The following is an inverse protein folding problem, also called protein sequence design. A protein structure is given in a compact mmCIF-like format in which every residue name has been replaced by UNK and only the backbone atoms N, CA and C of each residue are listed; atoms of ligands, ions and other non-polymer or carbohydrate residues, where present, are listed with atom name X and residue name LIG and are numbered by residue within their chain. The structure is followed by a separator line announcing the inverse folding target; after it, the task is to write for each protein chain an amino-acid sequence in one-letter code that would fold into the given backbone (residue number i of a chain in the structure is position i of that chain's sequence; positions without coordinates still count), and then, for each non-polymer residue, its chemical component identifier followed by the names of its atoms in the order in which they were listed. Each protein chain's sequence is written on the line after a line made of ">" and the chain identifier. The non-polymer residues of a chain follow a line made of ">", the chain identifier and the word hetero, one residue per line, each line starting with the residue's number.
data_IF_956656229547
#
_entry.id   IF_956656229547
#
_cell.length_a   1.000
_cell.length_b   1.000
_cell.length_c   1.000
_cell.angle_alpha   90.00
_cell.angle_beta   90.00
_cell.angle_gamma   90.00
#
_symmetry.space_group_name_H-M   'P 1'
#
loop_
_entity.id
_entity.type
_entity.pdbx_description
1 polymer ?
#
# COMPACT_ATOMS: atom_id res chain seq x y z
N UNK A 1 -7.59 -14.95 0.33
CA UNK A 1 -6.61 -14.12 -0.41
C UNK A 1 -5.79 -14.19 1.00
N UNK A 2 -5.96 -13.65 2.08
CA UNK A 2 -5.27 -13.04 3.36
C UNK A 2 -6.08 -14.03 4.50
N UNK A 3 -5.42 -14.98 5.45
CA UNK A 3 -5.59 -15.45 6.37
C UNK A 3 -4.61 -15.04 7.51
N UNK A 4 -4.98 -14.55 8.81
CA UNK A 4 -3.69 -14.50 10.02
C UNK A 4 -4.61 -15.34 10.99
N UNK A 5 -3.47 -16.30 11.76
CA UNK A 5 -4.21 -17.14 12.61
C UNK A 5 -3.26 -16.43 14.12
N UNK A 6 -3.97 -17.05 14.79
CA UNK A 6 -3.75 -16.00 16.14
C UNK A 6 -1.69 -15.79 16.39
N UNK A 7 -2.24 -14.18 15.74
CA UNK A 7 -0.85 -13.60 14.97
C UNK A 7 -0.21 -12.60 16.47
N UNK A 8 0.55 -13.03 17.21
CA UNK A 8 1.27 -12.00 18.30
C UNK A 8 2.73 -11.25 17.86
N UNK A 9 2.44 -10.01 17.98
CA UNK A 9 4.10 -9.50 17.71
C UNK A 9 4.37 -8.66 18.54
N UNK A 10 5.51 -8.22 18.84
CA UNK A 10 6.09 -7.11 19.51
C UNK A 10 6.79 -6.26 19.05
N UNK A 11 7.24 -5.10 19.82
CA UNK A 11 8.09 -3.85 19.28
C UNK A 11 8.89 -3.50 20.48
N UNK A 12 10.12 -3.50 20.51
CA UNK A 12 10.80 -3.22 21.62
C UNK A 12 10.95 -4.33 22.96
N UNK A 13 10.62 -5.49 22.82
CA UNK A 13 9.96 -6.33 24.09
C UNK A 13 9.04 -6.44 24.92
N UNK A 14 7.83 -5.17 23.76
CA UNK A 14 6.28 -5.11 24.24
C UNK A 14 5.61 -5.97 23.23
N UNK A 15 4.56 -6.98 23.71
CA UNK A 15 3.66 -7.31 22.90
C UNK A 15 2.77 -5.83 22.86
N UNK A 16 1.98 -6.15 21.40
CA UNK A 16 1.35 -5.26 20.54
C UNK A 16 0.07 -6.44 20.55
N UNK A 17 0.26 -7.14 19.60
CA UNK A 17 -0.47 -7.80 18.90
C UNK A 17 -0.88 -9.18 19.80
N UNK A 18 -2.17 -9.47 19.76
CA UNK A 18 -1.83 -10.84 20.76
C UNK A 18 -3.33 -11.45 20.73
N UNK A 19 -3.02 -12.25 19.84
CA UNK A 19 -3.36 -12.82 19.06
C UNK A 19 -4.47 -12.99 18.22
N UNK A 20 -4.37 -11.83 17.13
CA UNK A 20 -5.18 -12.08 15.88
C UNK A 20 -5.18 -12.50 15.34
N UNK A 21 -6.87 -12.64 14.90
CA UNK A 21 -7.34 -13.76 13.55
C UNK A 21 -8.38 -13.21 12.62
N UNK A 22 -7.81 -12.93 11.43
CA UNK A 22 -8.40 -12.18 10.37
C UNK A 22 -8.36 -13.07 9.25
N UNK A 23 -9.39 -12.97 8.34
CA UNK A 23 -9.94 -13.91 7.22
C UNK A 23 -9.68 -12.85 6.48
N UNK A 24 -9.43 -12.37 5.16
CA UNK A 24 -9.76 -11.70 4.03
C UNK A 24 -10.26 -12.23 2.44
N UNK A 25 -11.51 -12.55 2.03
CA UNK A 25 -11.46 -13.60 1.23
C UNK A 25 -11.60 -12.02 -0.16
N UNK A 26 -11.00 -12.59 -1.43
CA UNK A 26 -11.04 -11.98 -2.85
C UNK A 26 -12.34 -10.70 -2.91
N UNK A 27 -11.92 -9.15 -2.98
CA UNK A 27 -13.17 -8.52 -3.21
C UNK A 27 -13.97 -8.48 -1.67
N UNK A 28 -13.30 -8.51 -0.68
CA UNK A 28 -13.82 -8.05 0.49
C UNK A 28 -13.30 -6.58 0.68
N UNK A 29 -14.15 -5.78 1.81
CA UNK A 29 -13.26 -4.72 2.61
C UNK A 29 -13.77 -5.23 3.92
N UNK A 30 -12.45 -4.74 4.35
CA UNK A 30 -12.95 -5.04 6.29
C UNK A 30 -12.02 -3.73 6.62
N UNK A 31 -12.97 -3.26 8.07
CA UNK A 31 -12.72 -1.88 8.49
C UNK A 31 -12.09 -2.64 9.71
N UNK A 32 -10.99 -2.13 10.06
CA UNK A 32 -10.16 -2.46 11.21
C UNK A 32 -10.42 -1.19 12.57
N UNK A 33 -11.32 -1.76 12.74
CA UNK A 33 -11.54 -0.16 14.12
C UNK A 33 -11.08 -0.66 15.89
N UNK A 34 -10.67 0.27 16.26
CA UNK A 34 -10.45 0.10 17.70
C UNK A 34 -9.38 1.74 18.57
N UNK A 35 -9.56 1.77 19.55
CA UNK A 35 -9.16 2.91 20.20
C UNK A 35 -7.53 3.47 19.74
N UNK A 36 -7.19 4.36 19.62
CA UNK A 36 -6.12 4.49 19.50
C UNK A 36 -4.51 3.70 20.52
N UNK A 37 -3.62 3.30 20.13
CA UNK A 37 -3.02 2.21 20.34
C UNK A 37 -3.12 0.76 20.49
N UNK A 38 -4.54 0.46 20.13
CA UNK A 38 -4.84 -1.13 20.09
C UNK A 38 -4.38 -2.16 18.96
N UNK A 39 -3.12 -1.42 18.25
CA UNK A 39 -2.49 -2.30 17.32
C UNK A 39 -2.69 -1.99 15.64
N UNK A 40 -3.64 -1.33 15.58
CA UNK A 40 -4.01 -0.64 14.29
C UNK A 40 -3.00 -1.27 13.26
N UNK A 41 -2.17 0.04 13.56
CA UNK A 41 -1.00 0.34 12.19
C UNK A 41 -0.18 -0.62 12.55
N UNK A 42 0.32 -1.33 13.69
CA UNK A 42 0.85 -2.40 14.38
C UNK A 42 0.84 -3.81 13.28
N UNK A 43 -0.39 -3.92 13.19
CA UNK A 43 -0.98 -5.54 12.51
C UNK A 43 -0.60 -4.92 10.50
N UNK A 44 -0.53 -3.43 10.52
CA UNK A 44 -0.49 -3.01 8.52
C UNK A 44 0.84 -3.26 8.94
N UNK A 45 1.84 -2.63 10.19
CA UNK A 45 3.42 -2.84 9.58
C UNK A 45 3.60 -4.34 9.70
N UNK A 46 3.20 -5.08 10.81
CA UNK A 46 3.54 -6.54 10.36
C UNK A 46 3.03 -7.05 9.27
N UNK A 47 1.90 -7.05 8.27
CA UNK A 47 1.43 -7.58 7.65
C UNK A 47 3.19 -7.26 6.17
N UNK A 48 2.79 -6.02 6.13
CA UNK A 48 3.63 -5.26 5.22
C UNK A 48 5.65 -5.48 5.39
N UNK A 49 5.86 -6.49 6.81
CA UNK A 49 7.14 -6.75 6.81
C UNK A 49 8.15 -5.81 7.63
N UNK A 50 7.45 -4.82 8.41
CA UNK A 50 8.27 -4.00 8.80
C UNK A 50 9.16 -4.18 9.72
N UNK A 51 10.91 -4.18 9.55
CA UNK A 51 11.60 -4.64 10.61
C UNK A 51 11.91 -4.42 11.81
N UNK A 52 10.94 -3.46 11.94
CA UNK A 52 10.80 -2.32 13.79
C UNK A 52 10.21 -4.27 14.57
N UNK A 53 9.34 -4.59 13.89
CA UNK A 53 8.31 -5.41 14.55
C UNK A 53 8.67 -6.95 14.75
N UNK A 54 8.71 -7.48 15.73
CA UNK A 54 9.10 -9.22 15.53
C UNK A 54 8.02 -9.90 15.77
N UNK A 55 7.68 -10.99 15.05
CA UNK A 55 6.47 -11.49 15.23
C UNK A 55 7.08 -13.22 15.69
N UNK A 56 6.44 -13.32 17.16
CA UNK A 56 6.41 -13.70 18.33
C UNK A 56 5.44 -15.12 18.58
N UNK A 57 5.08 -15.57 17.88
CA UNK A 57 3.93 -16.30 17.77
C UNK A 57 2.78 -16.47 16.54
N UNK A 58 1.90 -17.25 15.79
CA UNK A 58 0.76 -17.35 14.92
C UNK A 58 1.39 -17.26 13.36
N UNK A 59 0.69 -17.35 12.27
CA UNK A 59 0.70 -17.72 11.23
C UNK A 59 0.30 -16.24 10.57
N UNK A 60 0.64 -16.03 9.71
CA UNK A 60 0.11 -15.19 7.98
C UNK A 60 0.19 -15.56 6.75
N UNK A 61 -0.72 -16.24 6.08
CA UNK A 61 -0.71 -16.49 4.47
C UNK A 61 -1.00 -15.36 3.75
N UNK A 62 -0.82 -15.30 2.49
CA UNK A 62 -1.21 -14.43 1.23
C UNK A 62 -1.43 -14.60 0.32
N UNK A 63 -2.50 -15.63 -0.80
CA UNK A 63 -2.30 -16.48 -1.65
C UNK A 63 -2.29 -17.91 -1.18
N UNK A 64 -2.03 -18.42 -0.56
CA UNK A 64 -1.32 -19.97 -0.11
C UNK A 64 -0.09 -19.16 0.31
N UNK A 65 0.65 -18.53 0.23
CA UNK A 65 2.74 -18.09 0.65
C UNK A 65 2.37 -17.44 2.13
N UNK A 66 3.11 -18.51 2.68
CA UNK A 66 3.80 -17.57 3.97
C UNK A 66 4.35 -16.50 4.00
N UNK A 67 3.11 -15.53 4.52
CA UNK A 67 3.69 -13.95 4.31
C UNK A 67 4.91 -13.76 5.16
N UNK A 68 5.20 -14.46 6.70
CA UNK A 68 5.93 -14.04 7.20
C UNK A 68 7.61 -14.46 6.62
N UNK A 69 7.42 -15.32 6.01
CA UNK A 69 9.06 -15.53 5.50
C UNK A 69 9.17 -14.92 4.28
N UNK A 70 8.62 -13.98 3.72
CA UNK A 70 8.28 -13.01 2.52
C UNK A 70 9.49 -11.60 3.22
N UNK A 71 10.25 -11.22 2.37
CA UNK A 71 10.53 -9.60 2.31
C UNK A 71 10.12 -8.94 2.32
N UNK A 72 9.67 -7.73 3.10
CA UNK A 72 8.96 -6.22 2.24
C UNK A 72 8.58 -6.44 0.47
N UNK A 73 10.02 -6.32 0.27
CA UNK A 73 9.87 -6.43 -1.22
C UNK A 73 9.42 -7.38 -2.03
N UNK A 74 9.12 -8.61 -1.36
CA UNK A 74 8.17 -9.79 -2.06
C UNK A 74 6.94 -9.48 -1.75
N UNK A 75 6.56 -9.05 -0.79
CA UNK A 75 4.66 -8.74 -0.23
C UNK A 75 4.81 -7.73 -0.75
N UNK A 76 5.38 -6.94 -1.68
CA UNK A 76 4.73 -6.10 -2.15
C UNK A 76 4.61 -6.18 -3.65
N UNK A 77 5.39 -6.71 -3.78
CA UNK A 77 5.76 -7.84 -5.76
C UNK A 77 4.72 -8.81 -5.95
N UNK A 78 3.86 -9.01 -5.03
CA UNK A 78 2.82 -10.63 -4.90
C UNK A 78 1.87 -9.68 -4.97
N UNK A 79 1.77 -8.19 -4.59
CA UNK A 79 0.77 -7.37 -5.08
C UNK A 79 -0.26 -7.49 -3.41
N UNK A 80 0.39 -6.69 -2.55
CA UNK A 80 0.04 -6.55 -0.75
C UNK A 80 1.05 -4.17 -1.29
N UNK A 81 -0.16 -3.62 -0.85
CA UNK A 81 0.31 -2.16 -0.65
C UNK A 81 -0.35 -1.48 0.39
N UNK A 82 0.26 -0.62 0.86
CA UNK A 82 0.19 -0.08 2.37
C UNK A 82 0.43 1.37 1.99
N UNK A 83 -0.85 2.25 2.16
CA UNK A 83 -0.87 3.35 2.45
C UNK A 83 -0.43 4.16 3.82
N UNK A 84 0.44 4.95 3.70
CA UNK A 84 1.19 5.28 5.39
C UNK A 84 0.66 5.89 5.30
N UNK A 85 0.33 6.19 7.18
CA UNK A 85 -0.43 7.65 7.52
C UNK A 85 0.48 8.62 7.65
N UNK A 86 1.64 8.59 7.20
CA UNK A 86 2.59 9.52 6.83
C UNK A 86 3.54 9.24 5.75
N UNK A 87 3.28 9.70 4.67
CA UNK A 87 3.44 9.20 3.53
C UNK A 87 5.21 9.56 3.37
N UNK A 88 6.03 8.99 2.99
CA UNK A 88 7.62 9.22 3.26
C UNK A 88 7.97 10.14 1.92
N UNK A 89 8.69 11.27 2.22
CA UNK A 89 9.92 11.69 0.90
C UNK A 89 10.89 11.46 0.59
N UNK A 90 11.23 10.84 -0.89
CA UNK A 90 12.33 10.47 -1.07
C UNK A 90 12.93 11.74 -2.23
N UNK A 91 13.83 12.18 -2.23
CA UNK A 91 14.32 13.43 -2.33
C UNK A 91 15.36 13.57 -3.24
N UNK A 92 15.10 14.03 -4.43
CA UNK A 92 16.37 13.77 -5.48
C UNK A 92 15.63 12.56 -6.93
N UNK A 93 14.76 11.84 -6.31
CA UNK A 93 13.88 10.90 -6.70
C UNK A 93 12.78 10.97 -7.48
N UNK A 94 12.60 11.00 -8.76
CA UNK A 94 11.73 11.97 -9.32
C UNK A 94 10.40 10.59 -9.37
N UNK A 95 9.46 11.30 -9.33
CA UNK A 95 7.96 10.13 -9.21
C UNK A 95 7.67 9.07 -10.66
N UNK A 96 8.52 9.75 -11.81
CA UNK A 96 8.61 9.08 -12.57
C UNK A 96 8.97 7.88 -12.79
N UNK A 97 10.65 8.34 -11.88
CA UNK A 97 11.76 7.15 -11.93
C UNK A 97 11.60 5.95 -11.17
N UNK A 98 10.86 6.61 -10.14
CA UNK A 98 10.22 5.83 -8.71
C UNK A 98 9.52 5.00 -9.28
N UNK A 99 8.24 5.13 -9.96
CA UNK A 99 6.94 4.42 -10.47
C UNK A 99 7.45 3.29 -11.49
N UNK A 100 8.25 3.79 -12.69
CA UNK A 100 9.05 2.93 -13.68
C UNK A 100 9.76 1.96 -13.14
N UNK A 101 10.72 1.97 -11.83
CA UNK A 101 10.90 1.01 -11.16
C UNK A 101 10.35 0.03 -10.51
N UNK A 102 9.22 0.66 -9.85
CA UNK A 102 8.29 -0.90 -8.77
C UNK A 102 7.54 -0.83 -10.10
N UNK A 103 6.74 -0.30 -10.80
CA UNK A 103 6.23 -1.21 -11.87
C UNK A 103 6.60 -2.37 -12.53
N UNK A 104 7.82 -2.27 -13.01
CA UNK A 104 8.87 -2.85 -13.31
C UNK A 104 9.25 -4.08 -12.78
N UNK A 105 10.26 -3.33 -11.27
CA UNK A 105 9.79 -4.83 -10.47
C UNK A 105 8.95 -5.86 -10.24
N UNK A 106 7.41 -5.59 -10.18
CA UNK A 106 6.58 -6.24 -10.21
C UNK A 106 5.84 -6.86 -11.09
N UNK A 107 6.26 -6.41 -12.38
CA UNK A 107 6.22 -7.28 -13.71
C UNK A 107 7.19 -7.94 -13.77
N UNK A 108 8.69 -7.94 -13.61
CA UNK A 108 9.92 -8.80 -13.59
C UNK A 108 9.38 -9.95 -12.41
N UNK A 109 8.99 -9.95 -11.77
CA UNK A 109 8.13 -10.29 -10.17
C UNK A 109 7.35 -11.86 -10.77
N UNK A 110 6.57 -11.16 -12.30
CA UNK A 110 5.35 -11.91 -12.25
C UNK A 110 5.55 -12.77 -13.62
N UNK A 111 6.92 -12.36 -14.07
CA UNK A 111 7.46 -12.79 -15.34
C UNK A 111 7.54 -12.32 -17.02
N UNK A 112 6.84 -11.23 -16.18
CA UNK A 112 6.48 -10.41 -17.53
C UNK A 112 7.57 -9.22 -18.22
N UNK A 113 7.58 -8.97 -19.23
CA UNK A 113 8.64 -7.75 -19.85
C UNK A 113 8.28 -6.61 -19.56
N UNK A 114 9.16 -5.91 -19.14
CA UNK A 114 9.38 -4.66 -18.93
C UNK A 114 8.20 -3.50 -19.84
N UNK A 115 7.75 -2.58 -19.12
CA UNK A 115 7.15 -1.59 -20.41
C UNK A 115 7.94 -1.20 -20.60
N UNK A 116 7.24 -0.91 -22.14
CA UNK A 116 8.48 -0.23 -23.06
C UNK A 116 8.04 1.73 -22.46
N UNK A 117 8.99 2.43 -22.82
CA UNK A 117 8.86 4.01 -22.70
C UNK A 117 7.61 4.42 -22.74
N UNK A 118 7.04 4.42 -24.13
CA UNK A 118 5.62 5.08 -24.61
C UNK A 118 4.67 4.43 -23.53
N UNK A 119 4.32 2.81 -23.42
CA UNK A 119 3.33 2.35 -22.52
C UNK A 119 3.34 2.73 -21.13
N UNK A 120 4.66 2.89 -20.19
CA UNK A 120 4.36 3.50 -19.09
C UNK A 120 4.19 4.88 -18.79
N UNK A 121 4.34 5.41 -20.18
CA UNK A 121 4.18 7.10 -20.10
C UNK A 121 2.62 7.43 -20.78
N UNK A 122 1.61 5.97 -21.08
CA UNK A 122 0.39 5.88 -21.47
C UNK A 122 0.02 5.21 -19.76
N UNK A 123 0.39 4.33 -19.33
CA UNK A 123 -0.39 3.88 -17.91
C UNK A 123 -0.27 5.54 -17.08
N UNK A 124 0.56 6.33 -16.99
CA UNK A 124 1.07 7.51 -15.68
C UNK A 124 0.11 8.09 -16.14
N UNK A 125 -0.36 8.67 -17.45
CA UNK A 125 -1.15 9.23 -17.70
C UNK A 125 -2.43 8.98 -17.30
N UNK A 126 -2.90 8.10 -17.45
CA UNK A 126 -4.46 7.11 -17.53
C UNK A 126 -4.47 7.23 -15.88
N UNK A 127 -3.57 6.67 -15.09
CA UNK A 127 -4.01 6.41 -13.27
C UNK A 127 -3.72 8.00 -12.53
N UNK A 128 -2.95 8.74 -13.59
CA UNK A 128 -2.81 9.86 -12.83
C UNK A 128 -4.27 10.91 -12.95
N UNK A 129 -5.01 10.44 -14.26
CA UNK A 129 -5.82 11.07 -14.41
C UNK A 129 -7.18 10.77 -13.53
N UNK A 130 -6.99 9.14 -13.02
CA UNK A 130 -8.05 8.86 -12.64
C UNK A 130 -8.15 9.34 -10.98
N UNK A 131 -6.78 9.30 -10.53
CA UNK A 131 -6.95 10.45 -9.26
C UNK A 131 -6.58 12.01 -9.13
N UNK A 132 -7.14 12.57 -10.02
CA UNK A 132 -6.63 13.75 -10.40
C UNK A 132 -5.47 14.75 -9.93
N UNK A 133 -4.71 13.58 -10.50
CA UNK A 133 -3.34 14.31 -9.55
C UNK A 133 -2.56 15.45 -10.68
N UNK A 134 -2.02 16.42 -10.49
CA UNK A 134 -1.57 17.48 -10.70
C UNK A 134 -0.12 17.01 -11.57
N UNK A 135 -0.24 17.25 -13.21
CA UNK A 135 0.83 16.67 -13.96
C UNK A 135 2.39 17.35 -13.04
N UNK A 136 2.54 18.47 -12.86
CA UNK A 136 3.66 19.06 -12.42
C UNK A 136 4.14 18.02 -11.60
N UNK A 137 3.26 17.31 -10.55
CA UNK A 137 3.44 16.53 -9.44
C UNK A 137 4.20 15.58 -9.82
N UNK A 138 3.98 15.03 -10.84
CA UNK A 138 4.21 13.43 -11.26
C UNK A 138 6.23 13.81 -11.77
N UNK A 139 6.51 14.83 -12.25
CA UNK A 139 8.00 15.14 -12.44
C UNK A 139 8.98 15.92 -11.10
N UNK A 140 8.29 15.58 -9.77
CA UNK A 140 8.79 16.28 -8.74
C UNK A 140 9.46 14.97 -8.39
N UNK A 141 10.25 15.32 -7.13
CA UNK A 141 11.03 14.23 -6.31
C UNK A 141 9.48 13.79 -5.39
N UNK A 142 9.89 11.96 -5.57
CA UNK A 142 8.48 11.36 -4.54
C UNK A 142 8.46 12.44 -2.77
N UNK A 143 7.26 12.85 -2.94
CA UNK A 143 6.60 13.62 -1.85
C UNK A 143 6.97 14.44 -1.74
N UNK A 144 8.35 15.19 -1.70
CA UNK A 144 9.60 16.39 -1.91
C UNK A 144 8.44 17.79 -1.83
N UNK A 145 7.86 18.44 -0.82
CA UNK A 145 7.34 19.86 -0.96
C UNK A 145 5.82 19.66 -1.16
N UNK A 146 5.55 18.22 -0.95
CA UNK A 146 3.74 17.97 -1.41
C UNK A 146 2.94 18.68 -0.18
N UNK A 147 1.88 18.95 -0.20
CA UNK A 147 1.25 19.34 0.65
C UNK A 147 0.37 18.02 1.35
N UNK A 148 -0.36 17.70 2.65
CA UNK A 148 -1.08 16.63 3.17
C UNK A 148 -1.98 15.95 1.99
N UNK A 149 -2.32 16.99 1.76
CA UNK A 149 -3.82 16.38 0.62
C UNK A 149 -2.61 16.03 -0.93
N UNK A 150 -1.48 16.40 -1.33
CA UNK A 150 -0.85 16.67 -2.66
C UNK A 150 -0.17 14.85 -2.12
N UNK A 151 0.19 14.61 -0.99
CA UNK A 151 1.08 13.60 -0.78
C UNK A 151 -0.06 12.31 -0.96
N UNK A 152 -1.41 12.33 0.29
CA UNK A 152 -2.27 10.79 -0.01
C UNK A 152 -3.02 10.72 -1.30
N UNK A 153 -2.92 12.33 -2.51
CA UNK A 153 -3.09 11.46 -3.66
C UNK A 153 -2.39 11.16 -4.09
N UNK A 154 -1.18 11.30 -3.99
CA UNK A 154 -0.11 10.75 -4.60
C UNK A 154 0.38 9.20 -4.34
N UNK A 155 -0.01 8.72 -2.77
CA UNK A 155 -0.15 7.17 -2.43
C UNK A 155 -0.95 7.02 -3.38
N UNK A 156 -2.64 7.19 -3.44
CA UNK A 156 -3.58 6.74 -4.32
C UNK A 156 -3.16 6.57 -5.65
N UNK A 157 -2.29 7.39 -6.45
CA UNK A 157 -1.92 7.13 -7.76
C UNK A 157 -0.55 6.18 -7.88
N UNK A 158 0.40 5.90 -6.74
CA UNK A 158 0.82 4.68 -6.62
C UNK A 158 0.01 3.11 -6.57
N UNK A 159 -0.84 3.12 -5.72
CA UNK A 159 -1.70 2.33 -5.46
C UNK A 159 -2.06 1.84 -7.08
N UNK A 160 -2.89 2.79 -7.60
CA UNK A 160 -3.28 2.90 -9.15
C UNK A 160 -2.42 2.41 -10.39
N UNK A 161 -1.05 2.78 -9.90
CA UNK A 161 -0.29 2.34 -10.68
C UNK A 161 0.47 1.39 -10.70
N UNK A 162 0.09 0.20 -9.50
CA UNK A 162 1.09 -0.80 -8.82
C UNK A 162 -0.51 -2.09 -8.69
N UNK A 163 -1.53 -1.61 -8.82
CA UNK A 163 -2.70 -2.41 -9.19
C UNK A 163 -2.51 -4.26 -8.07
N UNK A 164 -2.57 -3.19 -6.59
CA UNK A 164 -2.39 -4.33 -5.79
C UNK A 164 -3.62 -5.12 -6.00
N UNK A 165 -3.35 -6.40 -5.10
CA UNK A 165 -4.19 -7.48 -4.95
C UNK A 165 -5.04 -7.29 -3.52
N UNK A 166 -4.41 -7.15 -2.63
CA UNK A 166 -4.66 -6.30 -1.39
C UNK A 166 -4.33 -5.26 -0.77
N UNK A 167 -4.74 -3.85 -0.43
CA UNK A 167 -4.32 -2.98 0.00
C UNK A 167 -4.49 -2.34 0.85
N UNK A 168 -3.80 -1.96 1.98
CA UNK A 168 -3.86 -1.73 3.13
C UNK A 168 -3.78 -0.17 3.74
N UNK A 169 -5.01 0.66 4.09
CA UNK A 169 -5.34 1.89 3.75
C UNK A 169 -5.48 1.88 5.68
N UNK A 170 -3.98 2.67 6.12
CA UNK A 170 -3.89 3.47 7.43
C UNK A 170 -4.65 4.74 7.50
N UNK A 171 -5.40 5.01 8.02
CA UNK A 171 -5.40 6.74 8.21
C UNK A 171 -5.44 7.62 7.16
N UNK A 172 -5.74 7.07 5.98
CA UNK A 172 -5.44 7.61 4.34
C UNK A 172 -6.36 8.69 4.74
N UNK A 173 -7.43 8.73 5.16
CA UNK A 173 -8.54 9.98 5.36
C UNK A 173 -7.72 11.44 6.59
N UNK A 174 -7.10 10.96 7.16
CA UNK A 174 -6.15 11.92 8.26
C UNK A 174 -5.81 13.13 7.97
N UNK A 175 -5.74 13.93 8.24
CA UNK A 175 -5.77 15.59 7.94
C UNK A 175 -5.77 16.25 6.49
N UNK A 176 -7.45 15.47 5.46
CA UNK A 176 -7.56 16.29 4.06
C UNK A 176 -8.87 16.97 4.68
N UNK A 177 -9.11 17.78 3.75
CA UNK A 177 -9.93 18.49 3.87
C UNK A 177 -10.91 17.82 3.06
N UNK A 178 -12.10 17.94 2.82
CA UNK A 178 -13.32 17.46 2.30
C UNK A 178 -13.71 17.23 0.81
N UNK A 179 -12.88 17.95 0.14
CA UNK A 179 -12.33 17.68 -1.82
C UNK A 179 -11.68 16.61 -1.60
N UNK A 180 -10.11 16.64 -1.22
CA UNK A 180 -9.24 15.47 -0.96
C UNK A 180 -9.85 14.60 -0.91
N UNK A 181 -10.26 14.43 0.83
CA UNK A 181 -10.68 13.04 0.85
C UNK A 181 -12.05 12.49 -0.21
N UNK A 182 -12.60 13.32 -1.03
CA UNK A 182 -13.68 12.31 -1.95
C UNK A 182 -13.24 11.97 -3.02
N UNK A 183 -11.61 13.07 -3.06
CA UNK A 183 -10.79 12.26 -4.66
C UNK A 183 -10.26 11.16 -4.01
N UNK A 184 -9.42 10.70 -2.63
CA UNK A 184 -9.16 9.51 -2.20
C UNK A 184 -10.45 8.29 -2.21
N UNK A 185 -10.86 8.67 -1.42
CA UNK A 185 -12.17 7.69 -1.60
C UNK A 185 -12.95 7.14 -3.15
N UNK A 186 -13.19 8.01 -4.23
CA UNK A 186 -13.53 7.83 -5.12
C UNK A 186 -12.44 6.93 -6.07
N UNK A 187 -10.98 7.13 -6.06
CA UNK A 187 -9.78 6.24 -6.53
C UNK A 187 -10.23 5.11 -5.88
N UNK A 188 -9.96 4.80 -4.40
CA UNK A 188 -9.98 3.48 -3.96
C UNK A 188 -11.80 3.04 -4.47
N UNK A 189 -12.53 3.26 -4.46
CA UNK A 189 -13.41 2.57 -5.04
C UNK A 189 -13.66 2.01 -6.41
N UNK A 190 -12.82 3.17 -7.42
CA UNK A 190 -12.60 2.84 -8.80
C UNK A 190 -11.57 1.47 -9.24
N UNK A 191 -10.82 1.87 -7.81
CA UNK A 191 -9.86 0.43 -8.29
C UNK A 191 -10.40 -1.16 -7.38
N UNK A 192 -10.89 -0.72 -6.54
CA UNK A 192 -11.79 -1.99 -5.90
C UNK A 192 -12.51 -3.10 -7.23
N UNK A 193 -12.61 -4.07 -7.03
CA UNK A 193 -12.93 -5.23 -8.00
C UNK A 193 -12.88 -6.12 -7.03
N UNK A 194 -13.56 -7.23 -7.82
CA UNK A 194 -14.25 -9.03 -7.01
C UNK A 194 -12.89 -9.34 -6.95
N UNK A 195 -11.89 -8.93 -7.19
CA UNK A 195 -10.38 -9.79 -6.87
C UNK A 195 -9.36 -8.99 -6.37
N UNK A 196 -10.08 -8.01 -5.97
CA UNK A 196 -8.97 -7.33 -4.95
C UNK A 196 -10.03 -6.59 -3.86
N UNK A 197 -9.13 -6.53 -2.56
CA UNK A 197 -9.27 -6.13 -1.16
C UNK A 197 -8.64 -4.97 -0.52
#
# INVERSE_FOLDING_TARGET
>A
MLEVKNLHAEIAGKEILKGINLTIQDGEIHAIMGPNGSGKSTLSAVLTGNPLYTVTAGEAYFNGKDLLQMKPEDRAREGIFLSFQYPVEIPGVSMVNFMKAAVNAKRKYQGLEPLSAADFMKLMRDKRNLVELDSKLSRRSVNEGFSGGEKKRNEIFQMAMLEPTLSILDETDSGLDVDAMRIVADGVNKMHTDKTS
#
